data_IF_447190800555
#
_entry.id   IF_447190800555
#
_cell.length_a   1.000
_cell.length_b   1.000
_cell.length_c   1.000
_cell.angle_alpha   90.00
_cell.angle_beta   90.00
_cell.angle_gamma   90.00
#
_symmetry.space_group_name_H-M   'P 1'
#
loop_
_entity.id
_entity.type
_entity.pdbx_description
1 polymer ?
#
# COMPACT_ATOMS: atom_id res chain seq x y z
N UNK A 1 5.67 0.16 -5.21
CA UNK A 1 6.04 -0.55 -4.65
C UNK A 1 8.15 -0.84 -4.45
N UNK A 2 8.59 -0.74 -3.38
CA UNK A 2 10.24 -0.63 -3.50
C UNK A 2 10.76 -1.54 -3.99
N UNK A 3 10.39 -2.41 -4.84
CA UNK A 3 11.13 -3.50 -5.51
C UNK A 3 10.47 -4.25 -6.52
N UNK A 4 10.77 -4.78 -7.73
CA UNK A 4 10.04 -5.32 -8.57
C UNK A 4 9.62 -7.12 -8.03
N UNK A 5 10.67 -7.67 -6.97
CA UNK A 5 9.66 -9.02 -6.23
C UNK A 5 8.59 -8.27 -5.81
N UNK A 6 8.21 -6.99 -4.94
CA UNK A 6 7.31 -7.07 -4.40
C UNK A 6 5.64 -6.68 -5.11
N UNK A 7 5.49 -5.77 -6.30
CA UNK A 7 4.98 -5.77 -7.24
C UNK A 7 4.60 -7.42 -8.34
N UNK A 8 5.84 -8.07 -8.74
CA UNK A 8 5.80 -9.16 -9.76
C UNK A 8 4.79 -10.37 -8.77
N UNK A 9 5.84 -10.52 -7.46
CA UNK A 9 5.41 -11.87 -6.63
C UNK A 9 4.40 -11.70 -5.65
N UNK A 10 3.58 -10.33 -5.34
CA UNK A 10 3.30 -10.83 -4.04
C UNK A 10 2.28 -9.79 -4.67
N UNK A 11 2.18 -8.22 -5.33
CA UNK A 11 1.02 -7.82 -5.11
C UNK A 11 0.12 -8.19 -7.30
N UNK A 12 0.75 -8.37 -8.14
CA UNK A 12 0.31 -9.02 -9.73
C UNK A 12 0.18 -10.29 -9.63
N UNK A 13 0.89 -11.11 -8.16
CA UNK A 13 -0.02 -12.76 -7.79
C UNK A 13 -1.02 -12.73 -7.02
N UNK A 14 -1.43 -12.11 -6.44
CA UNK A 14 -2.27 -11.84 -5.86
C UNK A 14 -3.85 -11.00 -6.92
N UNK A 15 -3.61 -10.26 -7.68
CA UNK A 15 -4.49 -9.30 -8.65
C UNK A 15 -4.94 -10.75 -9.29
N UNK A 16 -4.03 -11.54 -10.16
CA UNK A 16 -4.03 -12.76 -10.86
C UNK A 16 -5.22 -13.76 -10.02
N UNK A 17 -4.54 -13.73 -8.57
CA UNK A 17 -5.97 -15.14 -8.06
C UNK A 17 -7.27 -14.41 -7.73
N UNK A 18 -7.46 -13.04 -7.70
CA UNK A 18 -8.82 -12.47 -7.11
C UNK A 18 -9.47 -12.41 -8.71
N UNK A 19 -8.63 -12.46 -9.71
CA UNK A 19 -9.21 -12.32 -11.21
C UNK A 19 -9.59 -13.72 -11.56
N UNK A 20 -9.17 -14.26 -11.50
CA UNK A 20 -8.95 -15.91 -11.56
C UNK A 20 -10.08 -16.79 -10.80
N UNK A 21 -10.52 -16.11 -9.82
CA UNK A 21 -11.25 -16.02 -8.57
C UNK A 21 -12.47 -15.94 -8.98
N UNK A 22 -12.70 -14.42 -9.79
CA UNK A 22 -13.98 -13.89 -10.19
C UNK A 22 -14.36 -14.86 -11.07
N UNK A 23 -13.46 -15.04 -12.03
CA UNK A 23 -13.94 -16.07 -13.46
C UNK A 23 -14.20 -16.99 -13.01
N UNK A 24 -13.78 -17.83 -11.94
CA UNK A 24 -14.74 -19.26 -11.76
C UNK A 24 -16.26 -19.19 -10.66
N UNK A 25 -15.84 -17.98 -10.23
CA UNK A 25 -17.72 -17.43 -9.76
C UNK A 25 -18.55 -17.20 -10.63
N UNK A 26 -17.86 -17.13 -11.79
CA UNK A 26 -18.86 -16.36 -13.21
C UNK A 26 -19.10 -14.68 -13.23
N UNK A 27 -18.03 -14.16 -12.53
CA UNK A 27 -18.18 -12.63 -12.65
C UNK A 27 -16.65 -12.62 -13.96
N UNK A 28 -17.53 -11.69 -14.91
CA UNK A 28 -16.13 -11.17 -15.84
C UNK A 28 -15.96 -9.92 -15.89
N UNK A 29 -14.57 -9.63 -14.79
CA UNK A 29 -13.70 -8.22 -14.97
C UNK A 29 -13.50 -7.53 -15.87
N UNK A 30 -13.37 -7.99 -17.48
CA UNK A 30 -13.05 -7.79 -18.66
C UNK A 30 -11.41 -7.55 -18.34
N UNK A 31 -10.83 -7.26 -19.64
CA UNK A 31 -9.58 -6.71 -19.66
C UNK A 31 -8.71 -7.73 -19.86
N UNK A 32 -7.36 -7.89 -20.42
CA UNK A 32 -6.49 -8.72 -20.58
C UNK A 32 -5.71 -8.95 -19.12
N UNK A 33 -5.18 -9.28 -18.80
CA UNK A 33 -4.33 -9.71 -17.53
C UNK A 33 -3.18 -10.07 -17.92
N UNK A 34 -2.16 -9.29 -17.34
CA UNK A 34 -0.79 -9.62 -17.79
C UNK A 34 0.31 -9.62 -16.38
N UNK A 35 1.61 -10.02 -16.73
CA UNK A 35 2.56 -10.04 -16.08
C UNK A 35 2.56 -9.14 -14.63
N UNK A 36 2.10 -7.63 -15.46
CA UNK A 36 2.55 -6.31 -14.70
C UNK A 36 1.46 -5.35 -14.98
N UNK A 37 0.55 -5.56 -15.89
CA UNK A 37 -0.71 -4.64 -15.93
C UNK A 37 -1.88 -5.09 -16.46
N UNK A 38 -2.85 -4.79 -16.67
CA UNK A 38 -4.08 -5.08 -16.62
C UNK A 38 -4.90 -3.97 -17.66
N UNK A 39 -4.97 -4.76 -18.88
CA UNK A 39 -5.32 -3.89 -20.15
C UNK A 39 -6.49 -4.21 -20.21
N UNK A 40 -7.79 -3.13 -20.61
CA UNK A 40 -9.54 -2.97 -21.17
C UNK A 40 -8.87 -2.28 -22.59
N UNK A 41 -8.47 -1.08 -22.91
CA UNK A 41 -7.84 0.01 -24.12
C UNK A 41 -6.65 0.08 -23.75
N UNK A 42 -6.49 0.52 -25.28
CA UNK A 42 -5.30 1.55 -25.31
C UNK A 42 -5.43 2.19 -24.00
N UNK A 43 -6.50 3.52 -24.24
CA UNK A 43 -6.39 4.44 -23.15
C UNK A 43 -6.95 4.02 -21.14
N UNK A 44 -7.49 2.88 -21.09
CA UNK A 44 -7.94 2.77 -19.89
C UNK A 44 -6.83 1.16 -19.68
N UNK A 45 -5.93 0.94 -18.43
CA UNK A 45 -5.01 0.18 -18.11
C UNK A 45 -4.57 0.41 -16.85
N UNK A 46 -4.19 -0.62 -16.39
CA UNK A 46 -3.65 -0.40 -14.78
C UNK A 46 -2.22 -1.04 -15.33
N UNK A 47 -0.70 -0.73 -14.30
CA UNK A 47 0.53 -1.20 -14.64
C UNK A 47 1.10 -0.88 -12.93
N UNK A 48 2.25 -1.54 -12.96
CA UNK A 48 2.69 -2.19 -11.96
C UNK A 48 4.21 -1.45 -12.20
N UNK A 49 5.23 -0.79 -11.31
CA UNK A 49 6.76 -0.73 -11.46
C UNK A 49 7.25 -0.63 -10.47
N UNK A 50 8.41 -0.47 -10.05
CA UNK A 50 9.57 -0.83 -8.45
C UNK A 50 9.76 0.50 -8.92
N UNK A 51 10.15 1.04 -7.35
CA UNK A 51 10.91 2.45 -7.53
C UNK A 51 11.93 2.56 -7.27
N UNK A 52 12.91 1.42 -7.04
CA UNK A 52 14.16 1.31 -6.87
C UNK A 52 15.31 1.11 -8.31
N UNK A 53 14.44 1.28 -9.01
CA UNK A 53 15.37 0.74 -10.06
C UNK A 53 14.59 1.77 -10.97
N UNK A 54 14.20 3.06 -10.08
CA UNK A 54 13.21 4.32 -11.01
C UNK A 54 13.91 5.24 -11.09
N UNK A 55 13.69 5.96 -12.83
CA UNK A 55 13.95 7.18 -13.15
C UNK A 55 12.47 7.87 -12.69
N UNK A 56 12.83 9.36 -12.21
CA UNK A 56 11.91 10.14 -11.94
C UNK A 56 11.23 10.45 -13.35
N UNK A 57 11.92 10.49 -14.31
CA UNK A 57 11.76 10.74 -15.50
C UNK A 57 10.36 9.93 -16.25
N UNK A 58 10.73 8.91 -15.91
CA UNK A 58 9.20 7.57 -16.16
C UNK A 58 7.88 8.00 -15.74
N UNK A 59 7.69 8.69 -15.10
CA UNK A 59 6.25 9.43 -14.68
C UNK A 59 5.91 10.58 -15.38
N UNK A 60 6.95 11.00 -16.22
CA UNK A 60 6.44 11.95 -17.26
C UNK A 60 5.92 11.10 -18.80
N UNK A 61 4.81 11.48 -18.88
CA UNK A 61 3.99 11.23 -20.06
C UNK A 61 2.60 10.09 -19.67
N UNK A 62 2.71 9.90 -18.21
CA UNK A 62 1.45 9.70 -18.02
C UNK A 62 0.61 10.48 -17.35
N UNK A 63 -0.27 10.59 -18.41
CA UNK A 63 -1.87 11.56 -18.42
C UNK A 63 -2.61 10.60 -18.84
N UNK A 64 -3.85 11.30 -17.98
CA UNK A 64 -5.27 10.39 -18.37
C UNK A 64 -5.95 11.51 -18.19
N UNK A 65 -6.84 11.88 -18.37
CA UNK A 65 -8.66 12.29 -17.57
C UNK A 65 -8.85 11.93 -16.12
N UNK A 66 -8.45 10.55 -15.97
CA UNK A 66 -8.33 9.78 -14.45
C UNK A 66 -7.80 9.20 -13.99
N UNK A 67 -6.80 9.14 -12.91
CA UNK A 67 -5.66 8.59 -12.95
C UNK A 67 -5.95 8.41 -11.48
N UNK A 68 -5.45 7.29 -10.91
CA UNK A 68 -5.60 6.44 -9.96
C UNK A 68 -4.05 6.06 -9.40
N UNK A 69 -2.96 6.71 -8.66
CA UNK A 69 -2.12 6.47 -8.08
C UNK A 69 -2.33 5.35 -7.03
N UNK A 70 -1.71 4.18 -6.35
CA UNK A 70 -1.04 3.43 -5.75
C UNK A 70 0.18 2.95 -5.01
N UNK A 71 0.40 3.77 -3.83
CA UNK A 71 1.87 3.61 -3.53
C UNK A 71 1.89 2.63 -2.21
N UNK A 72 2.66 1.56 -2.37
CA UNK A 72 2.43 0.48 -1.17
C UNK A 72 3.73 0.42 -0.74
N UNK A 73 3.96 0.21 0.58
CA UNK A 73 5.34 0.33 1.55
C UNK A 73 5.62 1.61 1.16
N UNK A 74 4.78 2.67 1.48
CA UNK A 74 4.89 3.91 0.93
C UNK A 74 5.84 4.51 2.13
N UNK A 75 6.08 4.34 3.23
CA UNK A 75 7.47 4.79 4.54
C UNK A 75 8.81 4.46 3.62
N UNK A 76 8.89 3.43 2.79
CA UNK A 76 9.62 3.29 2.10
C UNK A 76 10.06 3.64 0.92
N UNK A 77 9.39 4.55 0.57
CA UNK A 77 9.70 5.42 -0.87
C UNK A 77 10.63 6.52 -0.74
N UNK A 78 11.53 6.58 -1.62
CA UNK A 78 12.34 7.89 -1.58
C UNK A 78 11.57 9.41 -2.07
N UNK A 79 11.79 10.72 -1.52
CA UNK A 79 11.38 11.88 -1.94
C UNK A 79 11.36 12.19 -3.24
N UNK A 80 12.60 11.85 -4.08
CA UNK A 80 12.47 11.50 -5.65
C UNK A 80 11.31 10.72 -6.55
N UNK A 81 11.55 10.01 -5.67
CA UNK A 81 9.87 9.04 -6.57
C UNK A 81 8.60 9.91 -6.15
N UNK A 82 8.29 10.49 -4.60
CA UNK A 82 7.28 11.07 -4.35
C UNK A 82 7.02 12.17 -5.43
N UNK A 83 8.31 12.84 -5.39
CA UNK A 83 8.05 13.96 -6.25
C UNK A 83 7.05 13.89 -7.59
N UNK A 84 7.86 12.80 -8.30
CA UNK A 84 7.41 12.13 -9.61
C UNK A 84 6.06 11.38 -9.60
N UNK A 85 5.38 10.86 -8.20
CA UNK A 85 4.58 10.76 -8.10
C UNK A 85 2.95 12.47 -7.84
N UNK A 86 4.16 13.06 -7.29
CA UNK A 86 2.70 14.27 -7.12
C UNK A 86 3.06 14.77 -8.54
N UNK A 87 3.53 14.57 -9.44
CA UNK A 87 3.72 15.32 -10.56
C UNK A 87 2.49 14.74 -11.85
N UNK A 88 2.08 13.29 -11.39
CA UNK A 88 1.10 12.89 -12.05
C UNK A 88 -0.24 13.18 -11.22
N UNK A 89 -0.66 13.16 -10.08
CA UNK A 89 -1.43 13.85 -9.48
C UNK A 89 -2.29 14.82 -9.54
N UNK A 90 -1.78 15.59 -10.50
CA UNK A 90 -2.69 17.10 -10.21
C UNK A 90 -3.44 17.42 -11.28
N UNK A 91 -4.32 16.74 -11.57
CA UNK A 91 -5.42 16.68 -12.46
C UNK A 91 -6.56 16.38 -11.45
N UNK A 92 -7.68 17.14 -11.80
CA UNK A 92 -8.80 17.12 -11.07
C UNK A 92 -9.37 15.59 -10.76
N UNK A 93 -9.28 14.70 -11.82
CA UNK A 93 -9.89 13.36 -11.50
C UNK A 93 -8.68 12.36 -10.93
N UNK A 94 -7.61 13.14 -10.44
CA UNK A 94 -6.13 12.31 -10.37
C UNK A 94 -6.75 12.25 -8.60
N UNK A 95 -6.09 10.24 -8.34
CA UNK A 95 -6.19 10.55 -6.76
C UNK A 95 -5.06 9.97 -6.72
N UNK A 96 -5.03 10.09 -5.37
CA UNK A 96 -3.09 8.85 -4.87
C UNK A 96 -3.98 8.08 -3.43
N UNK A 97 -3.82 6.96 -3.20
CA UNK A 97 -3.55 6.18 -2.42
C UNK A 97 -2.31 5.83 -1.96
N UNK A 98 -1.98 6.02 -0.39
CA UNK A 98 -0.62 5.54 0.07
C UNK A 98 -0.94 4.83 1.19
N UNK A 99 -0.14 3.53 1.45
CA UNK A 99 -0.55 2.28 2.36
C UNK A 99 0.85 2.44 2.79
N UNK A 100 1.17 1.74 3.90
CA UNK A 100 2.47 1.50 4.56
C UNK A 100 2.53 1.10 5.95
N UNK A 101 3.03 0.97 6.23
CA UNK A 101 3.64 0.58 8.22
C UNK A 101 4.57 2.09 8.54
N UNK A 102 3.99 2.78 9.51
CA UNK A 102 4.36 4.07 10.21
C UNK A 102 5.90 3.81 10.39
N UNK A 103 6.56 3.03 9.75
CA UNK A 103 7.96 2.87 10.47
C UNK A 103 9.27 4.36 10.03
N UNK A 104 9.14 5.18 9.29
CA UNK A 104 10.34 6.36 9.21
C UNK A 104 9.02 7.67 9.61
N UNK A 105 9.90 8.29 10.46
CA UNK A 105 9.28 9.35 10.92
C UNK A 105 10.30 10.72 10.56
N UNK A 106 10.25 10.64 9.09
CA UNK A 106 10.28 11.84 8.19
C UNK A 106 9.83 11.32 6.75
N UNK A 107 9.65 12.29 5.97
CA UNK A 107 9.32 12.37 4.88
C UNK A 107 7.80 12.52 4.10
N UNK A 108 7.68 12.19 2.95
CA UNK A 108 6.39 12.51 2.48
C UNK A 108 5.07 11.87 2.89
N UNK A 109 4.98 10.73 3.12
CA UNK A 109 4.50 9.70 3.90
C UNK A 109 4.34 9.89 5.18
N UNK A 110 5.25 10.68 6.16
CA UNK A 110 5.42 10.85 7.37
C UNK A 110 4.41 12.10 7.51
N UNK A 111 4.65 12.63 6.96
CA UNK A 111 4.30 14.66 6.64
C UNK A 111 2.77 14.65 6.44
N UNK A 112 2.34 13.65 5.66
CA UNK A 112 0.82 13.51 4.97
C UNK A 112 0.09 13.41 6.08
N UNK A 113 0.15 13.07 7.39
CA UNK A 113 -0.53 12.95 8.56
C UNK A 113 -0.73 14.29 9.40
N UNK A 114 0.09 15.01 9.14
CA UNK A 114 0.03 15.99 9.88
C UNK A 114 -0.06 17.46 8.59
N UNK A 115 -0.28 17.29 7.31
CA UNK A 115 -0.47 18.13 6.16
C UNK A 115 -1.90 18.38 5.66
N UNK A 116 -2.13 19.48 5.56
CA UNK A 116 -3.54 20.38 4.91
C UNK A 116 -3.65 18.93 3.64
N UNK A 117 -4.74 18.97 2.96
CA UNK A 117 -5.00 18.00 1.64
C UNK A 117 -4.98 16.87 1.94
N UNK A 118 -4.99 16.03 3.11
CA UNK A 118 -4.37 14.59 3.36
C UNK A 118 -5.30 14.02 4.01
N UNK A 119 -6.48 13.08 3.57
CA UNK A 119 -6.92 12.14 4.55
C UNK A 119 -6.43 11.29 5.09
N UNK A 120 -6.53 11.01 6.50
CA UNK A 120 -5.55 9.88 7.42
C UNK A 120 -6.29 8.78 7.71
N UNK A 121 -5.84 7.89 7.65
CA UNK A 121 -6.39 6.75 8.56
C UNK A 121 -4.97 5.68 9.49
N UNK A 122 -5.34 5.07 10.37
CA UNK A 122 -4.81 4.10 10.82
C UNK A 122 -5.47 2.95 10.69
N UNK A 123 -5.04 1.69 10.79
CA UNK A 123 -5.96 0.72 11.18
C UNK A 123 -4.57 0.13 12.40
N UNK A 124 -5.34 -0.17 13.42
CA UNK A 124 -4.88 -1.05 14.50
C UNK A 124 -5.03 -2.82 14.10
N UNK A 125 -3.70 -3.30 15.02
CA UNK A 125 -4.34 -5.04 14.82
C UNK A 125 -5.29 -5.16 15.38
N UNK A 126 -5.73 -4.98 16.61
CA UNK A 126 -6.72 -4.39 17.20
C UNK A 126 -8.12 -4.66 16.68
N UNK A 127 -8.09 -3.70 15.67
CA UNK A 127 -9.40 -3.49 14.81
C UNK A 127 -9.63 -4.69 13.84
N UNK A 128 -8.57 -5.56 13.61
CA UNK A 128 -8.85 -6.86 12.59
C UNK A 128 -9.62 -7.75 13.09
N UNK A 129 -10.45 -8.22 12.16
CA UNK A 129 -11.67 -9.14 12.44
C UNK A 129 -10.82 -10.11 13.33
N UNK A 130 -9.70 -10.94 13.40
CA UNK A 130 -9.21 -12.22 14.16
C UNK A 130 -9.09 -11.38 15.78
N UNK A 131 -9.02 -10.29 16.20
CA UNK A 131 -8.33 -9.79 16.83
C UNK A 131 -10.13 -9.17 17.95
N UNK A 132 -11.20 -9.23 17.12
CA UNK A 132 -12.49 -8.71 17.69
C UNK A 132 -13.11 -10.19 18.55
N UNK A 133 -12.57 -11.27 18.45
CA UNK A 133 -13.38 -12.19 19.55
C UNK A 133 -14.14 -13.08 18.74
N UNK A 134 -13.87 -13.40 17.59
CA UNK A 134 -14.42 -13.81 16.44
C UNK A 134 -13.25 -15.32 16.21
N UNK A 135 -11.97 -15.28 16.59
CA UNK A 135 -11.43 -16.48 16.11
C UNK A 135 -10.60 -16.08 14.76
N UNK A 136 -9.98 -16.81 14.86
CA UNK A 136 -9.30 -17.08 13.18
C UNK A 136 -10.20 -16.64 12.16
N UNK A 137 -10.78 -15.96 11.68
CA UNK A 137 -11.69 -15.44 10.31
C UNK A 137 -11.21 -15.43 9.04
N UNK A 138 -10.06 -14.68 8.79
CA UNK A 138 -8.87 -14.26 7.75
C UNK A 138 -7.75 -15.11 8.32
N UNK A 139 -7.52 -16.26 7.72
CA UNK A 139 -6.14 -16.85 7.62
C UNK A 139 -4.98 -15.93 7.45
N UNK A 140 -3.79 -15.99 7.39
CA UNK A 140 -2.58 -15.02 7.53
C UNK A 140 -2.69 -13.71 8.25
N UNK A 141 -3.80 -13.20 8.83
CA UNK A 141 -4.06 -11.73 9.22
C UNK A 141 -3.74 -12.42 10.86
N UNK A 142 -2.95 -11.28 11.86
CA UNK A 142 -2.82 -11.27 12.69
C UNK A 142 -3.37 -11.75 13.69
N UNK A 143 -2.82 -12.78 14.63
CA UNK A 143 -3.44 -13.15 15.95
C UNK A 143 -3.63 -13.14 17.14
N UNK A 144 -4.28 -13.73 17.79
CA UNK A 144 -3.97 -13.43 19.88
C UNK A 144 -2.60 -14.14 20.26
N UNK A 145 -1.95 -14.64 19.60
CA UNK A 145 -0.88 -15.28 19.76
C UNK A 145 0.24 -14.49 19.28
N UNK A 146 0.23 -13.89 18.09
CA UNK A 146 1.05 -12.81 17.45
C UNK A 146 1.25 -11.63 17.95
N UNK A 147 0.07 -11.64 18.48
CA UNK A 147 0.39 -10.14 19.84
C UNK A 147 0.98 -10.40 20.99
N UNK A 148 0.86 -11.35 21.51
CA UNK A 148 1.50 -12.03 23.12
C UNK A 148 3.23 -12.02 22.18
N UNK A 149 3.45 -12.76 21.34
CA UNK A 149 4.68 -13.06 20.68
C UNK A 149 5.59 -11.63 20.76
N UNK A 150 4.51 -10.22 20.12
CA UNK A 150 4.47 -9.02 19.89
C UNK A 150 5.22 -8.43 21.18
N UNK A 151 4.55 -8.64 22.04
CA UNK A 151 4.43 -7.94 23.45
C UNK A 151 5.71 -8.49 24.11
N UNK A 152 6.12 -9.84 24.27
CA UNK A 152 7.39 -10.09 24.98
C UNK A 152 8.52 -10.11 24.35
N UNK A 153 8.25 -10.04 22.78
CA UNK A 153 9.62 -9.53 22.47
C UNK A 153 10.04 -8.10 22.12
N UNK A 154 9.10 -7.15 21.79
CA UNK A 154 8.88 -5.81 21.89
C UNK A 154 8.95 -5.19 22.63
N UNK A 155 8.15 -5.41 23.73
CA UNK A 155 7.10 -4.58 24.95
C UNK A 155 6.10 -3.88 24.14
N UNK A 156 5.35 -3.44 24.96
CA UNK A 156 4.40 -2.61 24.87
C UNK A 156 4.52 -1.08 25.04
N UNK A 157 4.41 -0.15 23.93
CA UNK A 157 4.89 0.97 23.84
C UNK A 157 6.50 1.03 22.93
N UNK A 158 7.23 0.47 22.91
CA UNK A 158 8.49 0.39 21.71
C UNK A 158 7.70 0.86 20.08
N UNK A 159 8.90 1.36 19.50
CA UNK A 159 8.49 1.56 18.13
C UNK A 159 7.95 0.49 17.41
N UNK A 160 8.54 -0.71 17.52
CA UNK A 160 8.21 -1.79 17.16
C UNK A 160 6.52 -1.89 17.17
N UNK A 161 6.09 -1.93 18.59
CA UNK A 161 4.44 -1.94 19.12
C UNK A 161 3.61 -0.69 18.60
N UNK A 162 4.13 0.21 18.16
CA UNK A 162 3.31 1.98 17.64
C UNK A 162 3.30 1.21 16.10
N UNK A 163 4.10 0.84 15.71
CA UNK A 163 4.39 0.98 13.91
C UNK A 163 3.32 0.06 13.62
N UNK A 164 3.41 -1.32 14.28
CA UNK A 164 3.56 -2.65 13.34
C UNK A 164 2.27 -3.18 14.26
N UNK A 165 2.18 -2.75 15.67
CA UNK A 165 0.69 -3.47 16.24
C UNK A 165 -0.93 -2.16 16.62
N UNK A 166 0.36 -0.94 16.62
CA UNK A 166 -1.18 0.10 16.65
C UNK A 166 -0.79 0.84 15.18
N UNK A 167 -0.27 0.37 14.45
CA UNK A 167 -0.63 1.07 13.20
C UNK A 167 -0.60 2.77 13.39
N UNK A 168 0.42 3.07 14.31
CA UNK A 168 0.24 4.56 14.23
C UNK A 168 1.89 5.32 14.30
N UNK A 169 2.29 6.44 13.96
CA UNK A 169 3.75 6.96 13.97
C UNK A 169 4.31 6.98 15.42
N UNK A 170 5.12 6.15 15.75
CA UNK A 170 5.80 6.10 16.91
C UNK A 170 6.04 7.60 17.62
N UNK A 171 6.43 7.89 18.51
CA UNK A 171 6.94 9.09 19.08
C UNK A 171 7.81 9.30 19.03
N UNK A 172 8.72 10.57 19.05
CA UNK A 172 10.25 11.00 18.66
C UNK A 172 10.53 10.20 20.27
N UNK A 173 11.35 9.38 20.40
CA UNK A 173 12.63 9.14 21.33
C UNK A 173 13.36 10.23 21.77
N UNK A 174 12.92 11.03 22.85
CA UNK A 174 14.09 11.91 23.13
C UNK A 174 15.39 11.69 23.37
#
# INVERSE_FOLDING_TARGET
>A
APTDRQVRRILWKEILSLFNRAKRNGINLGGKLLTKSWEFTEEHFAFGFATRDYDPDAFQGIHSDNVLVIVDEAAGISESIWEGVMSVVRGQNAKLLAIGNPTNLSGTFYNAFTAKGWWTTHISAFETPNLQGKGIVIPGLITEQDIEDAREDWGEGSFLWQSRILGIFPDKVE
#
